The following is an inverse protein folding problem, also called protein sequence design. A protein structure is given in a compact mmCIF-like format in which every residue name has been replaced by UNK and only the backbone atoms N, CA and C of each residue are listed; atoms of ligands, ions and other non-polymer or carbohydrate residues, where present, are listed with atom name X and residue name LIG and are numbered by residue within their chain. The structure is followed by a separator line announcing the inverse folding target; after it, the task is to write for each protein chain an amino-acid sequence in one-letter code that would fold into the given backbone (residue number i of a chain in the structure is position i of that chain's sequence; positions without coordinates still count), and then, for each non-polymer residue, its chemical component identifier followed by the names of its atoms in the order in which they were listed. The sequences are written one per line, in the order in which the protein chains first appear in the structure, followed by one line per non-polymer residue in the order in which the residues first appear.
data_IF_828467626985
#
_entry.id   IF_828467626985
#
_cell.length_a   1.000
_cell.length_b   1.000
_cell.length_c   1.000
_cell.angle_alpha   90.00
_cell.angle_beta   90.00
_cell.angle_gamma   90.00
#
_symmetry.space_group_name_H-M   'P 1'
#
loop_
_entity.id
_entity.type
_entity.pdbx_description
1 polymer ?
#
# COMPACT_ATOMS: atom_id res chain seq x y z
N UNK A 1 24.93 -9.75 10.92
CA UNK A 1 23.94 -9.19 10.19
C UNK A 1 24.90 -8.23 9.08
N UNK A 2 24.43 -7.97 8.27
CA UNK A 2 24.87 -7.15 7.00
C UNK A 2 24.15 -5.78 7.39
N UNK A 3 25.05 -4.65 7.40
CA UNK A 3 24.20 -3.64 7.28
C UNK A 3 24.07 -2.85 6.11
N UNK A 4 23.15 -2.81 5.72
CA UNK A 4 22.56 -1.97 4.51
C UNK A 4 22.47 -0.74 4.45
N UNK A 5 22.86 0.16 5.23
CA UNK A 5 23.20 1.60 5.52
C UNK A 5 21.07 2.30 5.47
N UNK A 6 20.09 1.44 6.05
CA UNK A 6 19.03 2.13 6.61
C UNK A 6 18.61 1.02 7.93
N UNK A 7 17.63 2.35 8.40
CA UNK A 7 16.84 1.13 9.79
C UNK A 7 15.87 0.92 9.01
N UNK A 8 15.32 -0.41 10.07
CA UNK A 8 14.60 -1.42 10.01
C UNK A 8 12.97 -0.28 9.84
N UNK A 9 12.35 -0.87 9.38
CA UNK A 9 10.89 -0.02 8.71
C UNK A 9 10.00 -1.66 9.16
N UNK A 10 8.82 -1.26 9.90
CA UNK A 10 7.70 -1.54 10.01
C UNK A 10 6.78 -1.29 9.38
N UNK A 11 5.87 -2.11 8.98
CA UNK A 11 4.28 -1.41 8.39
C UNK A 11 3.29 -2.60 8.76
N UNK A 12 2.03 -2.16 7.65
CA UNK A 12 1.06 -3.32 7.56
C UNK A 12 1.03 -3.83 6.48
N UNK A 13 0.47 -5.18 6.19
CA UNK A 13 0.09 -5.89 4.81
C UNK A 13 -1.12 -6.01 5.08
N UNK A 14 -2.42 -5.02 4.21
CA UNK A 14 -4.08 -4.88 3.98
C UNK A 14 -3.97 -5.44 2.43
N UNK A 15 -5.51 -5.58 3.33
CA UNK A 15 -5.63 -6.67 2.04
C UNK A 15 -6.93 -5.54 2.16
N UNK A 16 -6.53 -5.13 0.34
CA UNK A 16 -7.78 -3.81 -0.39
C UNK A 16 -9.16 -4.38 -1.34
N UNK A 17 -9.19 -4.81 -0.14
CA UNK A 17 -10.95 -5.19 0.24
C UNK A 17 -12.01 -4.35 -0.66
N UNK A 18 -13.10 -4.61 -1.98
CA UNK A 18 -13.62 -3.95 -2.39
C UNK A 18 -14.87 -3.99 -2.00
N UNK A 19 -15.39 -4.67 -0.93
CA UNK A 19 -16.50 -5.14 -0.22
C UNK A 19 -16.62 -3.60 0.71
N UNK A 20 -15.83 -3.69 1.43
CA UNK A 20 -15.47 -2.49 2.39
C UNK A 20 -13.82 -1.35 2.59
N UNK A 21 -14.54 -0.50 1.30
CA UNK A 21 -12.99 -0.15 0.75
C UNK A 21 -12.69 1.36 2.01
N UNK A 22 -14.18 1.78 2.65
CA UNK A 22 -13.49 2.57 4.25
C UNK A 22 -12.71 1.93 5.13
N UNK A 23 -12.96 0.56 5.25
CA UNK A 23 -11.70 -0.12 6.27
C UNK A 23 -10.69 -0.58 5.85
N UNK A 24 -10.63 -0.27 4.59
CA UNK A 24 -8.89 -0.69 4.26
C UNK A 24 -8.17 1.03 4.75
N UNK A 25 -9.05 2.16 4.68
CA UNK A 25 -8.57 3.41 4.15
C UNK A 25 -8.24 3.62 5.98
N UNK A 26 -9.08 2.91 6.69
CA UNK A 26 -9.33 3.24 8.09
C UNK A 26 -7.86 2.58 8.91
N UNK A 27 -7.76 1.67 8.66
CA UNK A 27 -6.75 0.04 9.17
C UNK A 27 -5.73 1.14 8.26
N UNK A 28 -4.90 1.54 7.11
CA UNK A 28 -4.32 2.29 6.74
C UNK A 28 -3.81 4.01 7.83
N UNK A 29 -5.00 4.72 7.96
CA UNK A 29 -5.03 5.95 9.20
C UNK A 29 -4.29 5.06 10.61
N UNK A 30 -4.99 4.22 11.15
CA UNK A 30 -4.55 3.04 12.54
C UNK A 30 -3.01 3.33 12.24
N UNK A 31 -2.47 2.62 10.91
CA UNK A 31 -1.09 2.05 10.58
C UNK A 31 -0.21 3.56 11.12
N UNK A 32 -0.23 4.73 10.43
CA UNK A 32 0.08 5.55 10.77
C UNK A 32 -0.21 5.86 12.40
N UNK A 33 -1.21 6.48 12.70
CA UNK A 33 -1.54 6.23 14.44
C UNK A 33 -0.58 5.55 15.06
N UNK A 34 -0.24 4.47 14.68
CA UNK A 34 0.43 3.49 15.71
C UNK A 34 1.92 3.72 15.27
N UNK A 35 2.32 4.57 14.62
CA UNK A 35 3.44 4.89 14.59
C UNK A 35 4.78 4.02 13.63
N UNK A 36 4.00 3.55 13.15
CA UNK A 36 4.53 1.80 11.83
C UNK A 36 4.67 3.10 10.89
N UNK A 37 5.97 2.73 10.02
CA UNK A 37 6.08 3.58 8.59
C UNK A 37 5.46 3.03 7.36
N UNK A 38 4.30 2.34 7.82
CA UNK A 38 4.48 1.69 5.89
C UNK A 38 3.08 1.41 5.86
N UNK A 39 2.50 0.97 5.01
CA UNK A 39 1.29 0.22 4.56
C UNK A 39 1.28 0.03 3.05
N UNK A 40 1.25 -1.79 3.08
CA UNK A 40 1.24 -2.25 1.29
C UNK A 40 0.28 -2.87 1.79
N UNK A 41 0.07 -2.99 -0.53
CA UNK A 41 -1.33 -3.56 -0.61
C UNK A 41 -0.75 -4.62 -1.72
N UNK A 42 -1.91 -5.67 -1.87
CA UNK A 42 -1.55 -6.75 -3.06
C UNK A 42 -1.74 -5.85 -4.32
N UNK A 43 -1.35 -5.91 -5.25
CA UNK A 43 -1.63 -5.82 -6.65
C UNK A 43 -1.73 -6.72 -7.80
N UNK A 44 -3.39 -6.80 -7.61
CA UNK A 44 -3.66 -7.82 -8.04
C UNK A 44 -4.87 -7.33 -9.15
N UNK A 45 -4.52 -6.96 -10.53
CA UNK A 45 -6.08 -5.77 -11.03
C UNK A 45 -6.61 -6.63 -11.49
N UNK A 46 -6.27 -8.32 -11.74
CA UNK A 46 -7.43 -9.28 -12.48
C UNK A 46 -8.48 -9.81 -11.33
N UNK A 47 -8.17 -9.50 -10.31
CA UNK A 47 -9.29 -9.77 -8.94
C UNK A 47 -9.80 -9.19 -8.11
N UNK A 48 -11.43 -9.77 -9.25
CA UNK A 48 -12.44 -8.31 -8.77
C UNK A 48 -13.44 -8.16 -7.18
N UNK A 49 -12.56 -9.01 -6.49
CA UNK A 49 -12.51 -8.38 -5.07
C UNK A 49 -11.42 -7.38 -4.53
N UNK A 50 -10.85 -7.07 -5.48
CA UNK A 50 -9.71 -6.25 -4.89
C UNK A 50 -10.21 -4.72 -5.53
N UNK A 51 -9.91 -3.36 -4.18
CA UNK A 51 -9.26 -2.01 -5.07
C UNK A 51 -8.30 -2.16 -6.04
N UNK A 52 -8.80 -1.30 -7.10
CA UNK A 52 -7.49 -0.95 -7.82
C UNK A 52 -6.06 -0.54 -6.73
N UNK A 53 -5.01 -0.90 -6.46
CA UNK A 53 -3.80 -0.91 -5.41
C UNK A 53 -3.03 0.71 -5.87
N UNK A 54 -3.11 1.25 -6.75
CA UNK A 54 -2.62 2.39 -7.24
C UNK A 54 -3.66 3.57 -6.83
N UNK A 55 -4.61 3.03 -7.28
CA UNK A 55 -5.86 4.41 -6.79
C UNK A 55 -6.22 4.02 -5.00
N UNK A 56 -5.75 2.71 -4.63
CA UNK A 56 -6.18 2.57 -3.14
C UNK A 56 -4.88 3.38 -2.62
N UNK A 57 -3.69 3.41 -3.01
CA UNK A 57 -1.99 4.03 -2.79
C UNK A 57 -2.76 5.57 -2.59
N UNK A 58 -2.81 6.09 -3.94
CA UNK A 58 -3.18 7.83 -3.58
C UNK A 58 -4.33 8.08 -2.78
N UNK A 59 -5.29 7.52 -2.46
CA UNK A 59 -6.10 7.92 -1.48
C UNK A 59 -5.59 7.92 -0.54
N UNK A 60 -4.54 7.17 0.34
CA UNK A 60 -4.24 6.63 1.79
C UNK A 60 -2.95 7.87 1.75
N UNK A 61 -2.43 8.05 0.35
CA UNK A 61 -1.41 9.18 1.00
C UNK A 61 -2.05 10.51 0.69
N UNK A 62 -3.36 10.48 -0.09
CA UNK A 62 -3.71 11.90 0.57
C UNK A 62 -4.42 12.73 1.99
N UNK A 63 -4.67 11.28 2.68
CA UNK A 63 -5.01 11.44 4.29
C UNK A 63 -4.20 11.16 4.79
N UNK A 64 -2.98 10.75 4.53
CA UNK A 64 -1.96 10.45 5.47
C UNK A 64 -0.78 11.68 5.55
N UNK A 65 0.00 11.98 6.69
CA UNK A 65 0.94 12.63 6.42
C UNK A 65 2.48 12.24 6.19
N UNK A 66 2.61 11.30 7.39
CA UNK A 66 3.84 10.52 6.85
C UNK A 66 4.31 9.05 6.30
N UNK A 67 2.84 8.47 6.32
CA UNK A 67 2.63 7.26 5.64
C UNK A 67 3.26 6.95 4.34
N UNK A 68 4.12 5.66 4.50
CA UNK A 68 5.03 5.54 2.89
C UNK A 68 3.51 4.30 2.57
N UNK A 69 3.45 4.11 1.32
CA UNK A 69 3.00 3.26 0.91
C UNK A 69 3.17 2.40 -0.66
N UNK A 70 3.40 1.33 -0.64
CA UNK A 70 3.54 0.48 -1.89
C UNK A 70 3.04 -0.79 -2.26
N UNK A 71 3.14 -1.66 -3.11
CA UNK A 71 2.76 -2.48 -3.63
C UNK A 71 3.50 -3.53 -3.33
N UNK A 72 2.70 -4.78 -2.90
CA UNK A 72 3.83 -6.06 -2.73
C UNK A 72 2.85 -6.98 -2.84
N UNK A 73 3.73 -7.11 -4.35
CA UNK A 73 3.85 -6.79 -4.89
C UNK A 73 3.50 -5.91 -6.49
N UNK A 74 4.42 -4.90 -6.82
CA UNK A 74 3.75 -4.32 -8.59
C UNK A 74 3.63 -5.50 -8.97
N UNK A 75 2.17 -5.37 -9.74
CA UNK A 75 2.16 -6.59 -10.90
C UNK A 75 2.47 -5.96 -12.05
N UNK A 76 3.64 -5.91 -12.62
CA UNK A 76 4.58 -5.32 -13.79
C UNK A 76 4.05 -5.81 -14.80
N UNK A 77 3.98 -6.90 -15.07
CA UNK A 77 3.44 -7.94 -16.41
C UNK A 77 1.99 -7.15 -17.06
N UNK A 78 1.17 -6.34 -15.91
CA UNK A 78 -0.02 -5.42 -16.08
C UNK A 78 -0.12 -4.01 -15.83
N UNK A 79 1.45 -3.25 -15.75
CA UNK A 79 1.54 -1.57 -15.50
C UNK A 79 2.63 -1.82 -16.39
N UNK A 80 2.91 -0.93 -17.52
CA UNK A 80 3.81 -1.21 -18.03
C UNK A 80 4.81 0.34 -17.49
N UNK A 81 6.11 0.25 -17.98
CA UNK A 81 7.06 0.45 -16.95
C UNK A 81 6.76 2.07 -17.72
N UNK A 82 6.22 2.33 -18.95
CA UNK A 82 5.72 4.12 -18.69
C UNK A 82 4.70 4.64 -18.17
N UNK A 83 4.17 3.77 -17.78
CA UNK A 83 2.85 3.91 -16.81
C UNK A 83 3.49 4.56 -15.23
N UNK A 84 4.16 3.67 -15.16
CA UNK A 84 4.53 3.64 -13.86
C UNK A 84 5.60 4.38 -13.58
N UNK A 85 6.63 4.71 -14.56
CA UNK A 85 7.33 6.56 -14.80
C UNK A 85 6.64 7.44 -14.39
#
# INVERSE_FOLDING_TARGET
MPDYGQDLQFGTFLTPDAADPGRVVELALLTEAAGLELATFQDHPYQARFLDAWALAATVLARTSTLRVTANVTNLPLRPPFVLA
#
